data_IF_328804199442
#
_entry.id   IF_328804199442
#
_cell.length_a   1.000
_cell.length_b   1.000
_cell.length_c   1.000
_cell.angle_alpha   90.00
_cell.angle_beta   90.00
_cell.angle_gamma   90.00
#
_symmetry.space_group_name_H-M   'P 1'
#
loop_
_entity.id
_entity.type
_entity.pdbx_description
1 polymer ?
#
# COMPACT_ATOMS: atom_id res chain seq x y z
N UNK A 1 -88.04 50.83 4.90
CA UNK A 1 -88.66 49.94 3.81
C UNK A 1 -87.90 49.41 3.58
N UNK A 2 -88.22 48.11 3.15
CA UNK A 2 -88.83 46.78 3.82
C UNK A 2 -88.23 45.57 4.19
N UNK A 3 -88.48 45.15 5.41
CA UNK A 3 -88.25 43.79 5.50
C UNK A 3 -88.57 42.44 4.88
N UNK A 4 -87.98 41.03 4.80
CA UNK A 4 -88.71 40.27 5.45
C UNK A 4 -87.85 39.34 5.81
N UNK A 5 -87.24 38.94 6.75
CA UNK A 5 -86.99 37.39 7.52
C UNK A 5 -87.26 36.31 6.61
N UNK A 6 -86.47 35.06 7.15
CA UNK A 6 -86.92 33.51 7.56
C UNK A 6 -85.38 33.25 8.39
N UNK A 7 -85.78 32.88 10.01
CA UNK A 7 -86.22 31.67 10.42
C UNK A 7 -85.01 30.69 10.09
N UNK A 8 -84.15 30.60 11.37
CA UNK A 8 -83.69 29.63 12.41
C UNK A 8 -83.41 27.89 12.09
N UNK A 9 -82.63 27.54 12.48
CA UNK A 9 -82.53 26.33 13.99
C UNK A 9 -81.32 25.86 14.03
N UNK A 10 -80.94 26.03 15.32
CA UNK A 10 -80.10 25.70 16.19
C UNK A 10 -80.86 24.82 17.19
N UNK A 11 -80.61 23.27 17.64
CA UNK A 11 -79.88 22.68 18.75
C UNK A 11 -79.13 21.35 18.53
N UNK A 12 -78.05 21.25 19.52
CA UNK A 12 -77.65 21.26 20.66
C UNK A 12 -76.33 20.42 20.79
N UNK A 13 -75.55 21.49 21.93
CA UNK A 13 -74.30 20.46 22.13
C UNK A 13 -74.66 19.67 23.29
N UNK A 14 -74.26 18.54 23.17
CA UNK A 14 -74.16 17.43 23.49
C UNK A 14 -71.93 17.14 24.11
N UNK A 15 -71.95 17.88 25.28
CA UNK A 15 -70.82 17.05 26.07
C UNK A 15 -70.64 16.09 26.50
N UNK A 16 -70.04 15.73 25.46
CA UNK A 16 -69.22 14.01 25.97
C UNK A 16 -68.28 14.47 26.60
N UNK A 17 -68.00 14.74 27.55
CA UNK A 17 -66.74 14.08 28.85
C UNK A 17 -66.06 12.86 28.20
N UNK A 18 -65.25 12.67 26.90
CA UNK A 18 -64.66 11.48 27.42
C UNK A 18 -63.40 11.98 27.65
N UNK A 19 -63.49 10.84 28.78
CA UNK A 19 -61.71 10.96 29.47
C UNK A 19 -61.22 10.28 28.55
N UNK A 20 -60.44 11.00 28.11
CA UNK A 20 -58.69 10.19 26.89
C UNK A 20 -58.10 9.07 27.46
N UNK A 21 -58.59 7.94 27.61
CA UNK A 21 -57.60 6.57 28.36
C UNK A 21 -56.06 7.61 28.17
N UNK A 22 -55.51 7.18 29.07
CA UNK A 22 -53.94 7.18 29.22
C UNK A 22 -53.63 7.17 27.96
N UNK A 23 -52.82 7.62 27.24
CA UNK A 23 -51.39 7.28 25.99
C UNK A 23 -50.95 5.97 26.59
N UNK A 24 -51.45 5.01 26.06
CA UNK A 24 -50.30 4.12 26.22
C UNK A 24 -49.33 4.08 25.13
N UNK A 25 -48.15 4.55 25.27
CA UNK A 25 -47.26 4.87 24.36
C UNK A 25 -46.73 3.61 24.05
N UNK A 26 -47.46 3.07 22.98
CA UNK A 26 -46.61 1.69 22.51
C UNK A 26 -45.39 2.04 21.70
N UNK A 27 -44.56 2.11 21.64
CA UNK A 27 -43.07 2.03 21.70
C UNK A 27 -43.10 2.19 20.05
N UNK A 28 -42.55 3.00 19.34
CA UNK A 28 -42.57 3.15 17.90
C UNK A 28 -40.96 1.76 17.64
N UNK A 29 -41.36 0.73 16.92
CA UNK A 29 -40.39 -0.24 16.42
C UNK A 29 -39.64 -0.04 15.12
N UNK A 30 -38.63 -0.29 14.58
CA UNK A 30 -37.69 -0.19 13.70
C UNK A 30 -37.87 -0.92 13.05
N UNK A 31 -38.38 -1.07 11.55
CA UNK A 31 -37.84 -2.65 10.63
C UNK A 31 -36.44 -3.07 10.40
N UNK A 32 -36.20 -4.07 10.85
CA UNK A 32 -34.90 -5.07 10.22
C UNK A 32 -35.23 -5.98 10.01
N UNK A 33 -35.19 -6.14 8.71
CA UNK A 33 -35.64 -7.26 7.90
C UNK A 33 -34.42 -7.82 7.71
N UNK A 34 -32.97 -7.78 7.56
CA UNK A 34 -31.79 -9.18 7.61
C UNK A 34 -31.28 -9.26 9.27
N UNK A 35 -31.84 -10.59 8.83
CA UNK A 35 -31.53 -11.49 10.58
C UNK A 35 -30.11 -11.31 10.93
N UNK A 36 -29.14 -11.63 10.20
CA UNK A 36 -27.93 -11.19 10.79
C UNK A 36 -27.41 -9.76 11.36
N UNK A 37 -28.02 -8.44 10.80
CA UNK A 37 -28.64 -7.38 11.38
C UNK A 37 -29.25 -7.23 12.39
N UNK A 38 -30.30 -7.74 12.32
CA UNK A 38 -30.80 -7.88 13.60
C UNK A 38 -30.39 -9.02 14.76
N UNK A 39 -29.86 -10.30 14.14
CA UNK A 39 -29.22 -10.51 15.34
C UNK A 39 -27.81 -10.07 15.92
N UNK A 40 -26.93 -9.14 15.01
CA UNK A 40 -25.77 -8.81 16.12
C UNK A 40 -26.90 -7.25 17.06
N UNK A 41 -28.02 -6.96 16.53
CA UNK A 41 -28.16 -5.60 17.72
C UNK A 41 -28.87 -6.86 18.86
N UNK A 42 -29.48 -8.09 18.50
CA UNK A 42 -29.21 -9.12 19.90
C UNK A 42 -28.37 -9.34 20.89
N UNK A 43 -27.39 -9.60 19.63
CA UNK A 43 -25.67 -9.70 20.41
C UNK A 43 -25.10 -8.45 20.96
N UNK A 44 -25.45 -7.51 20.52
CA UNK A 44 -24.94 -5.79 21.23
C UNK A 44 -25.87 -5.66 22.63
N UNK A 45 -27.09 -6.36 22.94
CA UNK A 45 -28.55 -6.23 23.57
C UNK A 45 -28.91 -5.37 23.70
N UNK A 46 -29.34 -4.43 21.82
CA UNK A 46 -30.60 -3.82 21.73
C UNK A 46 -31.72 -3.94 21.61
N UNK A 47 -31.40 -5.64 21.13
CA UNK A 47 -32.68 -6.47 20.40
C UNK A 47 -33.21 -7.74 21.37
N UNK A 48 -34.48 -8.45 21.85
CA UNK A 48 -34.44 -9.32 22.28
C UNK A 48 -34.86 -10.79 21.87
N UNK A 49 -35.40 -10.74 20.61
CA UNK A 49 -36.01 -11.97 19.23
C UNK A 49 -35.64 -11.46 18.20
N UNK A 50 -35.31 -12.32 17.41
CA UNK A 50 -35.90 -12.61 15.72
C UNK A 50 -37.12 -12.05 15.49
N UNK A 51 -37.36 -10.85 15.36
CA UNK A 51 -38.76 -10.46 14.36
C UNK A 51 -38.66 -9.78 13.32
N UNK A 52 -37.79 -9.12 12.92
CA UNK A 52 -37.44 -8.00 11.58
C UNK A 52 -37.67 -7.10 12.55
N UNK A 53 -37.67 -6.40 13.47
CA UNK A 53 -37.91 -5.19 14.81
C UNK A 53 -37.74 -4.97 16.13
N UNK A 54 -36.58 -3.72 16.06
CA UNK A 54 -35.75 -3.68 17.08
C UNK A 54 -36.72 -2.00 17.54
N UNK A 55 -37.02 -2.31 19.08
CA UNK A 55 -37.24 -1.15 19.97
C UNK A 55 -36.92 -0.02 19.28
N UNK A 56 -37.51 1.46 18.67
CA UNK A 56 -36.60 2.59 17.88
C UNK A 56 -36.02 3.03 19.08
N UNK A 57 -36.55 2.80 20.82
CA UNK A 57 -36.59 3.50 21.61
C UNK A 57 -34.83 3.27 22.22
N UNK A 58 -34.50 1.66 21.86
CA UNK A 58 -33.26 1.55 22.35
C UNK A 58 -32.14 1.64 21.44
N UNK A 59 -32.79 2.15 20.33
CA UNK A 59 -31.41 2.29 19.53
C UNK A 59 -31.07 3.73 18.58
N UNK A 60 -32.13 4.48 19.22
CA UNK A 60 -32.12 6.08 18.72
C UNK A 60 -30.83 6.96 19.32
N UNK A 61 -30.72 6.58 20.70
CA UNK A 61 -29.45 6.92 21.54
C UNK A 61 -28.42 6.24 21.34
N UNK A 62 -28.02 5.13 20.37
CA UNK A 62 -26.52 4.86 20.50
C UNK A 62 -25.68 5.99 19.43
N UNK A 63 -24.78 5.71 19.79
CA UNK A 63 -23.72 6.78 19.38
C UNK A 63 -22.65 5.79 18.51
N UNK A 64 -22.20 5.27 18.41
CA UNK A 64 -21.45 4.43 18.00
C UNK A 64 -21.70 2.65 17.42
N UNK A 65 -21.77 2.53 16.34
CA UNK A 65 -22.61 1.00 16.13
C UNK A 65 -21.53 -0.33 15.40
N UNK A 66 -20.81 -1.45 16.00
CA UNK A 66 -19.96 -1.88 15.33
C UNK A 66 -20.83 -3.24 14.91
N UNK A 67 -20.82 -3.56 13.34
CA UNK A 67 -21.51 -4.81 12.94
C UNK A 67 -20.72 -5.57 11.72
N UNK A 68 -19.04 -5.49 12.06
CA UNK A 68 -18.20 -6.07 10.95
C UNK A 68 -18.39 -7.42 11.23
N UNK A 69 -18.24 -7.98 9.90
CA UNK A 69 -17.77 -9.38 9.81
C UNK A 69 -19.09 -10.06 9.99
N UNK A 70 -20.47 -9.68 9.50
CA UNK A 70 -21.74 -10.41 10.23
C UNK A 70 -22.03 -11.05 9.43
N UNK A 71 -21.36 -10.78 8.15
CA UNK A 71 -22.31 -11.34 6.33
C UNK A 71 -23.84 -10.92 6.26
N UNK A 72 -23.27 -9.52 7.09
CA UNK A 72 -25.18 -8.71 6.46
C UNK A 72 -24.82 -8.25 5.21
N UNK A 73 -26.24 -8.40 5.24
CA UNK A 73 -26.63 -7.75 3.29
C UNK A 73 -27.42 -6.41 2.90
N UNK A 74 -27.98 -6.32 3.95
CA UNK A 74 -29.31 -4.84 3.92
C UNK A 74 -28.93 -4.54 5.61
N UNK A 75 -28.86 -2.95 5.49
CA UNK A 75 -28.84 -2.59 7.16
C UNK A 75 -29.98 -1.78 7.26
N UNK A 76 -31.25 -1.76 6.24
CA UNK A 76 -32.81 -0.99 6.64
C UNK A 76 -32.88 -1.22 8.20
N UNK A 77 -33.54 0.28 8.32
CA UNK A 77 -33.59 0.03 10.33
C UNK A 77 -32.34 1.44 10.39
N UNK A 78 -30.97 1.17 9.79
CA UNK A 78 -30.26 2.53 10.51
C UNK A 78 -30.52 3.94 10.22
N UNK A 79 -31.43 3.96 9.52
CA UNK A 79 -31.77 5.67 9.48
C UNK A 79 -32.42 5.91 11.01
N UNK A 80 -32.78 5.28 11.88
CA UNK A 80 -33.49 5.08 12.95
C UNK A 80 -32.56 5.15 13.91
N UNK A 81 -31.47 5.02 13.99
CA UNK A 81 -29.79 5.33 15.12
C UNK A 81 -29.46 6.58 14.43
N UNK A 82 -30.59 7.65 15.26
CA UNK A 82 -30.46 9.08 14.97
C UNK A 82 -29.34 9.92 15.69
N UNK A 83 -28.96 9.02 16.69
CA UNK A 83 -27.54 9.96 17.56
C UNK A 83 -26.16 9.21 16.60
N UNK A 84 -25.93 8.45 15.39
CA UNK A 84 -25.10 7.50 14.89
C UNK A 84 -23.87 8.50 14.82
N UNK A 85 -22.42 8.52 15.66
CA UNK A 85 -21.64 9.52 15.28
C UNK A 85 -20.43 8.75 14.53
N UNK A 86 -20.41 6.89 14.80
CA UNK A 86 -19.23 6.29 14.29
C UNK A 86 -20.52 4.82 13.88
N UNK A 87 -20.30 4.57 12.90
CA UNK A 87 -20.69 3.20 11.77
C UNK A 87 -19.48 2.42 11.44
N UNK A 88 -18.99 1.30 12.32
CA UNK A 88 -18.33 0.34 11.75
C UNK A 88 -19.22 -1.00 10.95
N UNK A 89 -18.97 -1.03 9.71
CA UNK A 89 -19.99 -2.10 8.43
C UNK A 89 -19.14 -2.72 7.87
N UNK A 90 -17.42 -2.68 8.02
CA UNK A 90 -16.82 -3.51 7.20
C UNK A 90 -16.82 -5.24 6.80
N UNK A 91 -16.32 -5.94 5.79
CA UNK A 91 -16.42 -7.19 5.41
C UNK A 91 -17.45 -7.68 6.07
N UNK A 92 -18.76 -7.57 4.97
CA UNK A 92 -20.11 -7.46 4.58
C UNK A 92 -20.50 -7.99 3.41
N UNK A 93 -22.15 -7.71 3.17
CA UNK A 93 -22.58 -8.30 1.91
C UNK A 93 -23.16 -6.98 1.36
N UNK A 94 -22.54 -5.67 1.73
CA UNK A 94 -23.90 -4.44 1.87
C UNK A 94 -23.24 -4.11 0.12
N UNK A 95 -24.81 -3.90 -0.61
CA UNK A 95 -24.90 -3.72 -1.84
C UNK A 95 -25.35 -2.54 -1.69
N UNK A 96 -25.77 -2.15 -1.13
CA UNK A 96 -26.83 -0.84 -1.21
C UNK A 96 -26.53 0.18 0.75
N UNK A 97 -26.18 1.35 1.37
CA UNK A 97 -26.10 1.67 2.28
C UNK A 97 -26.91 3.47 1.96
N UNK A 98 -27.88 3.32 2.64
CA UNK A 98 -28.41 4.76 3.22
C UNK A 98 -28.54 5.71 4.48
N UNK A 99 -27.29 6.17 4.56
CA UNK A 99 -26.99 7.20 5.48
C UNK A 99 -27.65 9.02 5.78
N UNK A 100 -28.59 8.84 4.67
CA UNK A 100 -29.30 10.43 5.21
C UNK A 100 -29.56 10.79 5.59
N UNK A 101 -30.21 10.30 7.17
CA UNK A 101 -30.78 10.23 8.52
C UNK A 101 -29.55 10.76 9.15
N UNK A 102 -28.66 9.69 9.48
CA UNK A 102 -27.55 9.84 9.98
C UNK A 102 -26.71 10.79 10.01
N UNK A 103 -27.35 12.25 10.34
CA UNK A 103 -26.75 13.30 9.73
C UNK A 103 -25.36 13.62 10.97
N UNK A 104 -25.32 13.44 11.94
CA UNK A 104 -24.46 13.15 13.12
C UNK A 104 -23.34 12.32 12.47
N UNK A 105 -23.07 11.24 11.50
CA UNK A 105 -21.97 10.97 11.70
C UNK A 105 -20.75 11.23 11.31
N UNK A 106 -19.78 11.01 11.98
CA UNK A 106 -18.21 11.70 11.89
C UNK A 106 -17.60 10.37 11.45
N UNK A 107 -17.40 9.32 11.52
CA UNK A 107 -17.01 7.96 11.23
C UNK A 107 -17.58 7.32 10.46
N UNK A 108 -17.15 6.60 9.27
CA UNK A 108 -18.00 5.00 8.33
C UNK A 108 -16.28 4.49 8.07
N UNK A 109 -16.82 3.73 8.68
CA UNK A 109 -15.69 2.51 8.08
C UNK A 109 -16.97 1.42 7.11
N UNK A 110 -17.04 1.27 6.13
CA UNK A 110 -17.86 0.64 5.07
C UNK A 110 -17.03 0.09 4.27
N UNK A 111 -15.45 -0.47 4.48
CA UNK A 111 -14.99 -0.96 3.60
C UNK A 111 -15.23 -2.24 3.42
N UNK A 112 -14.52 -3.36 2.18
CA UNK A 112 -14.97 -4.49 1.88
C UNK A 112 -16.38 -4.90 2.14
N UNK A 113 -17.13 -4.27 1.11
CA UNK A 113 -18.76 -4.47 0.83
C UNK A 113 -18.46 -4.53 -1.16
N UNK A 114 -20.35 -4.83 -0.76
CA UNK A 114 -20.72 -5.06 -2.81
C UNK A 114 -21.14 -3.64 -2.88
N UNK A 115 -21.06 -2.37 -2.28
CA UNK A 115 -21.31 -1.07 -2.61
C UNK A 115 -21.14 -0.29 -4.30
N UNK A 116 -22.26 -0.35 -5.17
CA UNK A 116 -21.98 0.23 -6.04
C UNK A 116 -22.01 1.75 -6.32
N UNK A 117 -22.92 2.30 -5.03
CA UNK A 117 -23.13 4.03 -5.15
C UNK A 117 -22.88 3.73 -3.42
N UNK A 118 -22.62 4.91 -3.14
CA UNK A 118 -22.18 5.64 -1.43
C UNK A 118 -22.81 7.08 -1.56
N UNK A 119 -23.62 7.53 -0.82
CA UNK A 119 -24.30 8.98 -0.56
C UNK A 119 -23.89 8.89 0.72
N UNK A 120 -23.21 10.58 0.80
CA UNK A 120 -22.52 10.59 1.74
C UNK A 120 -23.28 12.23 2.26
N UNK A 121 -23.63 12.93 1.44
CA UNK A 121 -23.85 14.75 0.96
C UNK A 121 -24.81 15.30 2.32
N UNK A 122 -25.56 14.12 3.25
CA UNK A 122 -25.83 14.66 4.37
C UNK A 122 -25.38 14.30 5.88
N UNK A 123 -23.87 13.50 5.53
CA UNK A 123 -22.94 13.49 6.58
C UNK A 123 -21.78 14.19 6.70
N UNK A 124 -22.54 15.65 6.64
CA UNK A 124 -21.64 16.60 6.84
C UNK A 124 -20.57 16.76 7.89
N UNK A 125 -20.50 16.24 8.93
CA UNK A 125 -19.82 15.95 10.06
C UNK A 125 -18.53 15.04 10.24
N UNK A 126 -18.51 13.97 8.80
CA UNK A 126 -17.38 13.15 8.51
C UNK A 126 -15.99 13.62 8.15
N UNK A 127 -15.67 13.18 9.17
CA UNK A 127 -14.07 13.24 9.50
C UNK A 127 -13.50 12.16 8.38
N UNK A 128 -13.61 10.91 8.99
CA UNK A 128 -12.97 9.40 8.31
C UNK A 128 -14.17 8.76 7.53
N UNK A 129 -14.00 9.03 6.65
CA UNK A 129 -14.42 7.81 5.29
C UNK A 129 -13.47 6.62 5.18
N UNK A 130 -14.13 5.76 5.23
CA UNK A 130 -13.28 4.01 4.76
C UNK A 130 -14.02 3.39 3.89
N UNK A 131 -14.35 3.45 2.56
CA UNK A 131 -15.21 2.93 1.52
C UNK A 131 -14.27 2.14 0.66
N UNK A 132 -13.14 1.72 1.04
CA UNK A 132 -12.29 0.65 0.14
C UNK A 132 -12.80 -0.50 -0.26
N UNK A 133 -12.35 -1.17 -1.09
CA UNK A 133 -12.72 -2.66 -1.51
C UNK A 133 -14.24 -2.33 -1.73
N UNK A 134 -15.00 -1.68 -2.69
CA UNK A 134 -15.91 -1.70 -2.98
C UNK A 134 -16.16 -1.72 -4.68
N UNK A 135 -17.44 -1.39 -5.51
CA UNK A 135 -17.86 -1.64 -6.33
C UNK A 135 -18.06 0.06 -6.94
N UNK A 136 -17.61 1.15 -6.05
CA UNK A 136 -18.01 2.19 -6.71
C UNK A 136 -17.38 2.77 -7.98
N UNK A 137 -18.54 3.49 -8.52
CA UNK A 137 -18.21 3.80 -10.02
C UNK A 137 -17.68 5.81 -9.99
N UNK A 138 -18.46 6.26 -8.95
CA UNK A 138 -18.19 7.35 -8.84
C UNK A 138 -18.38 7.83 -6.96
N UNK A 139 -18.04 9.10 -6.57
CA UNK A 139 -17.90 9.45 -5.16
C UNK A 139 -18.37 10.59 -5.23
N UNK A 140 -19.13 10.96 -4.44
CA UNK A 140 -19.50 12.69 -3.97
C UNK A 140 -18.98 13.17 -2.83
N UNK A 141 -17.62 13.56 -2.40
CA UNK A 141 -17.29 14.12 -0.66
C UNK A 141 -16.97 15.70 -0.80
N UNK A 142 -17.91 16.22 -1.87
CA UNK A 142 -18.39 17.70 -2.02
C UNK A 142 -18.42 18.74 -0.47
N UNK A 143 -19.92 18.07 -0.07
CA UNK A 143 -20.39 18.35 1.16
C UNK A 143 -19.41 18.23 2.88
N UNK A 144 -18.60 16.96 2.59
CA UNK A 144 -17.64 16.70 3.58
C UNK A 144 -16.14 17.23 4.29
N UNK A 145 -16.98 18.56 4.09
CA UNK A 145 -15.36 19.64 4.07
C UNK A 145 -14.53 19.59 5.54
N UNK A 146 -15.01 19.06 6.23
CA UNK A 146 -14.37 18.04 7.70
C UNK A 146 -13.36 16.81 7.34
N UNK A 147 -13.88 15.65 6.41
CA UNK A 147 -13.10 15.51 6.14
C UNK A 147 -11.12 15.40 6.11
N UNK A 148 -10.82 14.56 6.96
CA UNK A 148 -9.20 14.09 7.89
C UNK A 148 -8.98 13.46 6.87
N UNK A 149 -9.60 12.08 6.68
CA UNK A 149 -9.22 10.62 5.76
C UNK A 149 -10.37 10.44 5.00
N UNK A 150 -9.72 10.15 3.75
CA UNK A 150 -10.61 9.68 2.53
C UNK A 150 -9.51 8.33 2.00
N UNK A 151 -10.37 6.97 1.98
CA UNK A 151 -9.82 6.12 1.73
C UNK A 151 -10.80 5.59 1.05
N UNK A 152 -10.82 5.20 -0.44
CA UNK A 152 -11.74 4.82 -1.28
C UNK A 152 -10.90 3.92 -2.19
N UNK A 153 -9.64 3.43 -2.24
CA UNK A 153 -8.87 2.50 -2.69
C UNK A 153 -9.45 1.09 -2.85
N UNK A 154 -9.04 0.74 -4.21
CA UNK A 154 -10.07 -0.37 -5.04
C UNK A 154 -11.25 -0.44 -5.02
N UNK A 155 -11.79 0.23 -5.82
CA UNK A 155 -12.89 1.14 -6.54
C UNK A 155 -12.76 0.90 -7.96
N UNK A 156 -13.45 1.31 -8.56
CA UNK A 156 -13.78 1.74 -10.15
C UNK A 156 -14.19 2.96 -10.70
N UNK A 157 -13.65 4.10 -9.21
CA UNK A 157 -14.00 5.56 -9.94
C UNK A 157 -13.32 6.13 -11.51
N UNK A 158 -13.98 6.54 -11.81
CA UNK A 158 -13.03 6.95 -12.86
C UNK A 158 -12.84 9.05 -13.11
N UNK A 159 -13.08 9.61 -11.68
CA UNK A 159 -12.69 11.07 -11.50
C UNK A 159 -13.60 10.99 -9.58
N UNK A 160 -12.76 11.88 -9.01
CA UNK A 160 -12.88 12.03 -7.43
C UNK A 160 -12.29 13.53 -7.80
N UNK A 161 -13.24 14.29 -6.84
CA UNK A 161 -13.10 15.53 -6.93
C UNK A 161 -13.09 15.77 -5.10
N UNK A 162 -12.03 16.29 -4.97
CA UNK A 162 -11.67 16.37 -3.39
C UNK A 162 -11.40 18.19 -3.14
N UNK A 163 -11.75 18.96 -3.98
CA UNK A 163 -11.23 20.28 -4.00
C UNK A 163 -11.83 20.79 -2.77
N UNK A 164 -13.39 20.58 -1.83
CA UNK A 164 -13.84 21.19 -0.50
C UNK A 164 -13.21 20.38 0.10
N UNK A 165 -11.95 19.52 0.26
CA UNK A 165 -11.68 18.82 1.16
C UNK A 165 -10.52 19.23 1.65
N UNK A 166 -10.84 20.52 2.27
CA UNK A 166 -9.38 21.34 2.07
C UNK A 166 -8.69 20.71 3.66
N UNK A 167 -9.21 19.99 4.71
CA UNK A 167 -8.73 19.66 5.71
C UNK A 167 -7.93 18.08 5.88
N UNK A 168 -8.56 17.96 4.35
CA UNK A 168 -7.78 16.37 4.04
C UNK A 168 -5.90 15.79 4.39
N UNK A 169 -5.82 15.31 5.09
CA UNK A 169 -4.59 14.93 5.92
C UNK A 169 -3.95 13.42 5.29
N UNK A 170 -4.96 12.62 4.76
CA UNK A 170 -4.81 10.91 4.29
C UNK A 170 -5.62 11.47 2.85
N UNK A 171 -5.21 10.90 2.49
CA UNK A 171 -6.26 10.31 1.01
C UNK A 171 -5.39 9.29 0.12
N UNK A 172 -6.18 7.89 -0.31
CA UNK A 172 -6.11 6.90 -0.42
C UNK A 172 -7.18 6.45 -1.70
N UNK A 173 -6.77 6.94 -2.83
CA UNK A 173 -7.99 6.66 -3.90
C UNK A 173 -7.24 5.70 -5.17
N UNK A 174 -5.87 5.00 -4.69
CA UNK A 174 -4.98 4.00 -5.22
C UNK A 174 -5.75 2.44 -5.66
N UNK A 175 -5.67 2.09 -6.85
CA UNK A 175 -6.49 0.70 -7.48
C UNK A 175 -7.77 1.71 -8.30
N UNK A 176 -8.16 2.76 -8.98
CA UNK A 176 -9.06 2.77 -9.68
C UNK A 176 -9.13 3.38 -11.14
N UNK A 177 -9.48 3.96 -11.50
CA UNK A 177 -9.54 4.30 -13.20
C UNK A 177 -9.32 5.89 -13.18
N UNK A 178 -8.94 6.71 -12.28
CA UNK A 178 -8.73 7.88 -12.31
C UNK A 178 -7.62 8.19 -13.48
N UNK A 179 -8.46 9.37 -14.43
CA UNK A 179 -7.16 9.81 -15.37
C UNK A 179 -6.64 11.18 -15.33
N UNK A 180 -7.04 11.64 -14.12
CA UNK A 180 -6.68 12.85 -13.92
C UNK A 180 -6.98 13.48 -12.33
N UNK A 181 -6.17 14.01 -10.80
CA UNK A 181 -6.16 13.93 -9.70
C UNK A 181 -5.73 15.18 -9.29
N UNK A 182 -6.75 16.23 -9.30
CA UNK A 182 -6.25 17.44 -8.57
C UNK A 182 -6.08 17.93 -7.26
N UNK A 183 -5.06 17.92 -6.10
CA UNK A 183 -5.12 17.85 -4.99
C UNK A 183 -4.44 18.86 -4.40
N UNK A 184 -4.74 20.33 -5.53
CA UNK A 184 -3.90 21.67 -5.21
C UNK A 184 -4.94 22.08 -4.41
N UNK A 185 -5.87 22.03 -3.48
CA UNK A 185 -6.81 22.61 -2.31
C UNK A 185 -6.36 22.00 -0.98
N UNK A 186 -5.47 20.40 -1.16
CA UNK A 186 -5.61 20.23 0.13
C UNK A 186 -3.98 20.07 0.72
N UNK A 187 -3.65 21.93 0.91
CA UNK A 187 -2.76 21.92 1.18
C UNK A 187 -1.77 21.55 2.95
N UNK A 188 -2.68 20.79 3.32
CA UNK A 188 -2.44 19.93 4.35
C UNK A 188 -2.53 18.48 4.30
N UNK A 189 -2.29 18.33 2.99
CA UNK A 189 -2.43 16.48 2.60
C UNK A 189 -0.61 16.32 3.15
N UNK A 190 -0.78 14.62 3.81
CA UNK A 190 0.86 14.68 4.05
C UNK A 190 0.78 12.90 3.95
N UNK A 191 0.14 12.57 3.52
CA UNK A 191 0.16 11.27 2.50
C UNK A 191 -1.15 10.70 1.64
N UNK A 192 -0.15 10.33 0.40
CA UNK A 192 -1.10 10.27 -0.81
C UNK A 192 -1.25 8.83 -1.70
N UNK A 193 -1.83 8.47 -1.34
CA UNK A 193 -1.34 7.12 -2.39
C UNK A 193 -3.02 6.86 -3.71
N UNK A 194 -2.33 7.40 -4.97
CA UNK A 194 -2.91 7.16 -5.77
C UNK A 194 -2.72 6.35 -6.69
N UNK A 195 -2.12 5.18 -6.53
CA UNK A 195 -1.01 4.22 -7.22
C UNK A 195 -2.13 3.38 -8.03
N UNK A 196 -1.54 2.67 -8.96
CA UNK A 196 -2.69 1.98 -9.99
C UNK A 196 -3.83 2.33 -10.25
N UNK A 197 -3.63 3.92 -11.27
CA UNK A 197 -4.66 4.65 -11.69
C UNK A 197 -4.35 4.78 -13.53
N UNK A 198 -4.74 5.70 -14.07
CA UNK A 198 -4.47 5.78 -15.68
C UNK A 198 -3.69 7.42 -15.25
N UNK A 199 -3.12 8.24 -14.41
CA UNK A 199 -2.97 9.48 -14.35
C UNK A 199 -1.73 9.16 -15.42
N UNK A 200 -1.75 10.44 -16.22
CA UNK A 200 -0.50 11.11 -17.10
C UNK A 200 0.15 12.40 -16.77
N UNK A 201 -0.25 12.91 -15.95
CA UNK A 201 0.17 13.76 -14.92
C UNK A 201 -0.32 13.96 -13.42
N UNK A 202 0.50 14.31 -12.18
CA UNK A 202 0.00 14.79 -11.13
C UNK A 202 1.00 15.60 -10.77
N UNK A 203 -0.03 17.50 -10.05
CA UNK A 203 0.48 18.35 -9.73
C UNK A 203 0.59 18.05 -8.11
N UNK A 204 1.34 18.39 -7.35
CA UNK A 204 2.15 18.23 -5.92
C UNK A 204 2.31 19.76 -5.54
N UNK A 205 2.84 20.17 -6.00
CA UNK A 205 3.52 21.48 -5.53
C UNK A 205 2.97 22.53 -4.05
N UNK A 206 1.40 22.40 -4.03
CA UNK A 206 0.74 22.90 -2.98
C UNK A 206 0.77 21.84 -1.98
N UNK A 207 1.12 20.52 -1.78
CA UNK A 207 1.10 19.73 -1.07
C UNK A 207 2.55 19.56 -0.08
N UNK A 208 2.96 20.59 0.29
CA UNK A 208 4.01 20.78 1.08
C UNK A 208 4.14 20.05 2.20
N UNK A 209 3.28 19.71 2.88
CA UNK A 209 3.18 18.64 3.98
C UNK A 209 3.41 17.05 3.68
N UNK A 210 3.59 16.64 2.45
CA UNK A 210 3.42 15.52 2.10
C UNK A 210 4.90 14.99 2.37
N UNK A 211 4.94 13.63 3.25
CA UNK A 211 6.12 12.63 3.81
C UNK A 211 5.83 11.54 2.96
N UNK A 212 4.99 10.94 2.89
CA UNK A 212 4.68 9.73 1.49
C UNK A 212 3.94 10.26 0.25
N UNK A 213 4.81 9.59 -0.56
CA UNK A 213 4.01 10.06 -2.38
C UNK A 213 3.89 8.70 -3.00
N UNK A 214 2.82 8.14 -3.05
CA UNK A 214 2.95 6.68 -4.05
C UNK A 214 1.94 6.93 -4.99
N UNK A 215 2.74 7.22 -6.16
CA UNK A 215 2.23 7.09 -7.69
C UNK A 215 2.30 6.16 -8.52
N UNK A 216 3.06 4.83 -8.02
CA UNK A 216 3.24 3.55 -8.84
C UNK A 216 2.20 3.49 -9.55
N UNK A 217 2.62 2.55 -10.58
CA UNK A 217 1.44 1.83 -12.01
C UNK A 217 0.87 3.00 -12.31
N UNK A 218 1.02 4.21 -12.85
CA UNK A 218 0.49 5.07 -13.66
C UNK A 218 1.17 5.48 -14.95
N UNK A 219 0.76 6.36 -15.89
CA UNK A 219 1.33 6.70 -17.38
C UNK A 219 1.95 8.09 -16.93
N UNK A 220 2.54 8.26 -15.79
CA UNK A 220 3.49 9.64 -15.77
C UNK A 220 4.52 9.51 -16.72
N UNK A 221 4.65 10.77 -17.34
CA UNK A 221 5.97 10.63 -17.98
C UNK A 221 6.78 11.50 -17.13
N UNK A 222 6.52 12.88 -16.39
CA UNK A 222 7.42 13.54 -15.45
C UNK A 222 6.79 13.78 -14.29
N UNK A 223 7.25 14.11 -13.29
CA UNK A 223 6.69 14.74 -11.60
C UNK A 223 8.02 15.76 -11.40
N UNK A 224 7.13 16.57 -10.35
CA UNK A 224 7.75 17.43 -10.14
C UNK A 224 7.25 17.59 -8.68
N UNK A 225 8.92 17.05 -7.72
CA UNK A 225 8.76 16.84 -6.09
C UNK A 225 9.61 18.17 -5.51
N UNK A 226 10.04 19.19 -6.28
CA UNK A 226 10.35 20.17 -5.97
C UNK A 226 10.19 20.89 -4.54
N UNK A 227 8.65 21.21 -4.50
CA UNK A 227 8.44 22.04 -3.11
C UNK A 227 8.16 20.75 -2.02
N UNK A 228 7.91 19.44 -2.09
CA UNK A 228 7.55 18.51 -1.22
C UNK A 228 8.97 18.18 -0.30
N UNK A 229 9.67 19.38 0.15
CA UNK A 229 10.82 19.14 0.93
C UNK A 229 10.86 18.45 2.55
N UNK A 230 10.18 18.26 2.81
CA UNK A 230 9.63 16.44 4.06
C UNK A 230 9.55 15.59 3.38
N UNK A 231 9.62 15.08 2.26
CA UNK A 231 9.46 13.82 1.59
C UNK A 231 10.22 12.50 2.01
N UNK A 232 9.94 11.92 2.90
CA UNK A 232 10.72 10.62 3.44
C UNK A 232 10.59 9.21 2.39
N UNK A 233 9.47 9.15 1.80
CA UNK A 233 9.33 8.25 1.06
C UNK A 233 8.59 8.40 -0.39
N UNK A 234 9.40 8.02 -1.35
CA UNK A 234 8.71 8.18 -2.64
C UNK A 234 9.06 7.25 -3.52
N UNK A 235 7.28 6.89 -4.14
CA UNK A 235 7.47 5.55 -5.04
C UNK A 235 6.13 5.52 -5.98
N UNK A 236 7.22 5.82 -7.79
CA UNK A 236 6.87 6.26 -8.62
C UNK A 236 7.13 5.35 -9.79
N UNK A 237 7.28 3.58 -9.53
CA UNK A 237 7.60 2.61 -10.48
C UNK A 237 6.79 2.26 -11.14
N UNK A 238 6.72 1.64 -12.30
CA UNK A 238 6.00 1.18 -13.08
C UNK A 238 5.07 2.82 -13.78
N UNK A 239 5.96 3.55 -14.05
CA UNK A 239 5.43 4.78 -14.76
C UNK A 239 6.31 4.88 -15.84
N UNK A 240 6.15 6.02 -16.85
CA UNK A 240 6.97 6.16 -17.97
C UNK A 240 8.17 7.30 -17.52
N UNK A 241 8.87 7.68 -16.73
CA UNK A 241 9.48 8.76 -16.58
C UNK A 241 11.38 8.34 -17.22
N UNK A 242 11.67 9.27 -17.49
CA UNK A 242 13.11 9.82 -18.08
C UNK A 242 14.08 10.39 -17.16
N UNK A 243 13.15 10.75 -16.18
CA UNK A 243 14.38 11.33 -15.24
C UNK A 243 13.08 12.29 -14.15
N UNK A 244 14.24 12.41 -12.93
CA UNK A 244 13.29 12.89 -11.94
C UNK A 244 14.65 13.56 -11.03
N UNK A 245 14.34 15.23 -10.81
CA UNK A 245 15.02 16.01 -10.05
C UNK A 245 14.45 15.54 -8.49
N UNK A 246 15.42 14.93 -7.07
CA UNK A 246 14.89 14.85 -6.15
C UNK A 246 15.55 15.74 -5.23
N UNK A 247 16.99 16.83 -5.48
CA UNK A 247 17.54 17.25 -5.21
C UNK A 247 17.14 17.99 -4.05
N UNK A 248 15.83 18.39 -4.09
CA UNK A 248 14.97 19.54 -2.76
C UNK A 248 14.49 18.32 -2.11
N UNK A 249 14.85 17.15 -1.85
CA UNK A 249 14.25 16.37 -0.99
C UNK A 249 15.05 15.39 -0.64
N UNK A 250 15.87 16.18 0.87
CA UNK A 250 16.83 15.56 1.05
C UNK A 250 17.27 14.43 3.03
N UNK A 251 15.72 14.57 2.95
CA UNK A 251 14.94 13.76 4.09
C UNK A 251 14.47 12.28 3.43
N UNK A 252 14.23 11.82 2.05
CA UNK A 252 14.27 10.79 1.47
C UNK A 252 15.15 9.81 1.76
N UNK A 253 13.83 8.83 2.59
CA UNK A 253 15.13 7.37 3.28
C UNK A 253 14.66 6.37 2.59
N UNK A 254 13.59 6.12 1.81
CA UNK A 254 12.98 4.97 0.79
C UNK A 254 12.64 5.64 -1.10
N UNK A 255 13.31 5.21 -2.03
CA UNK A 255 13.20 5.65 -2.96
C UNK A 255 12.86 4.48 -4.05
N UNK A 256 11.30 3.74 -4.37
CA UNK A 256 10.73 3.26 -5.30
C UNK A 256 10.70 3.76 -6.40
N UNK A 257 11.51 3.30 -7.99
CA UNK A 257 11.65 4.16 -8.80
C UNK A 257 12.21 2.56 -10.07
N UNK A 258 12.00 1.76 -10.20
CA UNK A 258 12.05 0.39 -11.06
C UNK A 258 10.79 0.86 -11.96
N UNK A 259 10.73 -0.09 -12.97
CA UNK A 259 10.20 -0.12 -14.47
C UNK A 259 9.82 1.68 -14.65
N UNK A 260 10.70 2.15 -15.19
CA UNK A 260 10.52 3.20 -15.35
C UNK A 260 11.94 3.31 -16.61
N UNK A 261 11.96 4.31 -17.65
CA UNK A 261 13.00 4.71 -18.53
C UNK A 261 13.51 5.53 -18.08
N UNK A 262 14.41 5.77 -16.71
CA UNK A 262 15.30 6.80 -16.46
C UNK A 262 16.74 6.48 -16.67
N UNK A 263 17.26 7.26 -17.56
CA UNK A 263 18.68 7.33 -17.99
C UNK A 263 19.79 7.94 -17.18
N UNK A 264 19.56 8.93 -16.11
CA UNK A 264 20.39 9.16 -15.11
C UNK A 264 19.47 9.11 -13.70
N UNK A 265 20.20 9.31 -12.84
CA UNK A 265 19.43 9.50 -11.49
C UNK A 265 20.45 10.35 -10.44
N UNK A 266 20.23 11.36 -10.03
CA UNK A 266 21.26 12.35 -8.91
C UNK A 266 20.42 11.83 -7.69
N UNK A 267 20.99 11.39 -6.86
CA UNK A 267 21.02 10.72 -5.24
C UNK A 267 21.56 12.06 -4.17
N UNK A 268 22.44 12.92 -5.25
CA UNK A 268 23.74 13.39 -3.72
C UNK A 268 23.01 14.03 -2.72
N UNK A 269 21.94 14.43 -3.25
CA UNK A 269 21.31 15.31 -2.05
C UNK A 269 20.80 14.47 -0.78
N UNK A 270 20.34 12.91 -1.42
CA UNK A 270 19.82 12.27 -0.84
C UNK A 270 20.37 11.43 0.39
N UNK A 271 21.01 12.12 1.13
CA UNK A 271 22.03 11.53 2.17
C UNK A 271 21.41 10.70 3.43
N UNK A 272 19.77 11.27 3.48
CA UNK A 272 19.30 9.78 4.19
C UNK A 272 19.56 8.15 4.03
N UNK A 273 19.03 8.33 2.39
CA UNK A 273 18.48 7.08 1.91
C UNK A 273 18.91 5.78 2.21
N UNK A 274 17.60 4.35 2.95
CA UNK A 274 18.59 3.69 2.97
C UNK A 274 18.28 2.47 2.26
N UNK A 275 16.92 2.99 1.36
CA UNK A 275 16.74 1.81 0.37
C UNK A 275 16.60 2.49 -0.91
N UNK A 276 16.80 1.63 -1.67
CA UNK A 276 16.99 2.15 -3.71
C UNK A 276 16.60 1.13 -4.48
N UNK A 277 15.48 0.92 -4.93
CA UNK A 277 14.72 -0.02 -6.06
C UNK A 277 15.48 1.22 -7.07
N UNK A 278 15.91 0.84 -8.36
CA UNK A 278 15.93 1.15 -9.23
C UNK A 278 16.19 0.03 -10.67
N UNK A 279 15.87 -0.48 -10.54
CA UNK A 279 16.34 -2.03 -10.87
C UNK A 279 15.24 -1.68 -12.54
N UNK A 280 15.42 -1.97 -13.55
CA UNK A 280 14.47 -2.25 -14.75
C UNK A 280 13.96 -0.64 -15.33
N UNK A 281 15.33 0.26 -15.63
CA UNK A 281 15.77 1.48 -16.24
C UNK A 281 16.88 0.96 -17.07
N UNK A 282 16.88 2.62 -17.96
CA UNK A 282 18.12 2.99 -18.58
C UNK A 282 19.41 3.66 -18.22
N UNK A 283 19.59 2.98 -17.00
CA UNK A 283 20.98 3.60 -16.21
C UNK A 283 22.01 3.36 -16.80
N UNK A 284 23.29 4.02 -17.17
CA UNK A 284 24.21 3.65 -18.00
C UNK A 284 25.50 4.02 -16.50
N UNK A 285 25.48 4.80 -15.65
CA UNK A 285 25.93 5.23 -14.22
C UNK A 285 24.89 5.31 -13.32
N UNK A 286 25.58 5.13 -12.18
CA UNK A 286 24.55 5.06 -10.88
C UNK A 286 25.88 5.53 -9.66
N UNK A 287 25.46 7.12 -9.31
CA UNK A 287 26.63 7.33 -8.18
C UNK A 287 25.55 7.27 -6.50
N UNK A 288 26.23 6.73 -5.96
CA UNK A 288 25.77 6.07 -4.66
C UNK A 288 26.86 6.61 -3.07
N UNK A 289 27.97 7.37 -3.67
CA UNK A 289 28.88 7.83 -2.69
C UNK A 289 28.09 9.06 -1.73
N UNK A 290 27.66 9.50 -2.02
CA UNK A 290 26.59 10.29 -0.55
C UNK A 290 25.89 9.65 0.35
N UNK A 291 25.18 8.82 -0.33
CA UNK A 291 24.14 7.48 0.72
C UNK A 291 24.49 6.49 1.31
N UNK A 292 25.48 7.19 1.97
CA UNK A 292 26.10 6.68 3.46
C UNK A 292 25.19 5.68 4.09
N UNK A 293 24.17 5.91 4.13
CA UNK A 293 22.85 4.80 5.41
C UNK A 293 22.89 4.06 4.29
N UNK A 294 22.94 3.61 3.26
CA UNK A 294 21.91 2.51 1.99
C UNK A 294 22.51 1.44 2.61
N UNK A 295 21.38 0.75 2.75
CA UNK A 295 21.10 -0.82 3.38
C UNK A 295 20.69 -1.94 2.62
N UNK A 296 19.77 -1.34 1.57
CA UNK A 296 19.15 -2.05 0.57
C UNK A 296 19.68 -1.74 -0.95
N UNK A 297 20.00 -1.46 -1.76
CA UNK A 297 20.44 -1.72 -3.09
C UNK A 297 20.33 -2.20 -4.07
N UNK A 298 18.97 -1.89 -5.07
CA UNK A 298 18.93 -2.86 -6.41
C UNK A 298 18.93 -2.16 -7.50
N UNK A 299 20.02 -2.42 -8.21
CA UNK A 299 19.83 -2.01 -9.78
C UNK A 299 20.32 -2.88 -10.94
N UNK A 300 19.32 -3.62 -10.60
CA UNK A 300 19.10 -4.95 -11.55
C UNK A 300 18.92 -4.19 -12.93
N UNK A 301 19.17 -4.99 -13.88
CA UNK A 301 18.20 -4.95 -15.23
C UNK A 301 18.58 -3.43 -15.73
N UNK A 302 20.01 -3.04 -15.95
CA UNK A 302 20.35 -2.00 -16.10
C UNK A 302 21.31 -1.53 -17.40
N UNK A 303 21.83 -0.94 -17.88
CA UNK A 303 23.20 -0.97 -18.80
C UNK A 303 24.12 -0.46 -17.57
N UNK A 304 24.48 -0.13 -16.52
CA UNK A 304 25.31 -0.10 -15.62
C UNK A 304 26.85 -0.83 -16.16
N UNK A 305 27.76 0.27 -16.44
CA UNK A 305 29.82 -0.73 -16.79
C UNK A 305 30.24 -0.01 -15.64
N UNK A 306 29.94 -0.06 -14.64
CA UNK A 306 30.99 0.21 -13.71
C UNK A 306 29.69 0.79 -11.92
N UNK A 307 29.68 0.65 -10.95
CA UNK A 307 29.26 0.58 -9.61
C UNK A 307 30.17 0.52 -8.57
N UNK A 308 30.55 1.83 -8.10
CA UNK A 308 30.97 2.31 -6.59
C UNK A 308 30.30 1.86 -5.36
N UNK A 309 30.36 0.95 -4.53
CA UNK A 309 29.94 0.79 -3.40
C UNK A 309 30.70 1.09 -2.04
N UNK A 310 31.99 1.29 -2.07
CA UNK A 310 32.71 1.41 -1.09
C UNK A 310 32.81 2.51 -0.15
N UNK A 311 31.75 3.60 -0.45
CA UNK A 311 31.11 4.47 0.74
C UNK A 311 30.19 3.40 1.44
N UNK A 312 29.14 2.69 0.94
CA UNK A 312 27.89 2.08 1.36
C UNK A 312 28.02 1.26 2.55
N UNK A 313 29.08 1.15 3.47
CA UNK A 313 29.55 0.98 4.63
C UNK A 313 27.93 -0.77 5.17
N UNK A 314 26.79 0.45 5.11
CA UNK A 314 25.66 -0.25 5.73
C UNK A 314 25.08 -1.25 4.62
N UNK A 315 25.57 -1.70 3.66
CA UNK A 315 25.06 -2.20 3.14
C UNK A 315 24.78 -3.92 3.34
N UNK A 316 23.63 -4.03 3.54
CA UNK A 316 23.56 -5.48 3.66
C UNK A 316 22.63 -6.48 2.49
N UNK A 317 22.10 -6.09 1.79
CA UNK A 317 21.72 -6.02 0.27
C UNK A 317 22.25 -5.51 -0.73
N UNK A 318 22.74 -6.38 -1.77
CA UNK A 318 23.50 -5.69 -2.83
C UNK A 318 22.52 -6.51 -4.21
N UNK A 319 22.00 -5.91 -5.21
CA UNK A 319 20.98 -6.47 -6.44
C UNK A 319 21.49 -6.08 -7.32
N UNK A 320 22.67 -6.37 -8.32
CA UNK A 320 23.28 -5.44 -9.68
C UNK A 320 22.68 -6.54 -10.61
N UNK A 321 22.43 -7.56 -10.60
CA UNK A 321 22.51 -9.10 -11.67
C UNK A 321 21.89 -7.89 -12.88
N UNK A 322 22.31 -8.22 -14.25
CA UNK A 322 21.92 -7.88 -15.17
C UNK A 322 22.34 -6.80 -16.01
N UNK A 323 23.90 -6.50 -16.06
CA UNK A 323 24.48 -4.98 -16.23
C UNK A 323 25.17 -5.56 -17.30
N UNK A 324 26.38 -4.64 -16.87
CA UNK A 324 27.83 -4.42 -17.88
C UNK A 324 28.90 -4.74 -17.20
N UNK A 325 28.77 -5.12 -16.64
CA UNK A 325 29.48 -4.76 -14.92
C UNK A 325 31.20 -5.43 -15.17
N UNK A 326 32.19 -5.12 -14.86
CA UNK A 326 33.42 -5.68 -15.52
C UNK A 326 34.41 -5.96 -14.21
N UNK A 327 33.65 -5.24 -12.93
CA UNK A 327 34.72 -5.47 -11.78
C UNK A 327 33.66 -5.04 -11.00
N UNK A 328 33.48 -5.53 -9.37
CA UNK A 328 33.08 -4.85 -8.38
C UNK A 328 33.86 -4.97 -7.26
N UNK A 329 33.92 -3.73 -6.86
CA UNK A 329 34.94 -4.23 -5.05
C UNK A 329 33.94 -3.76 -3.93
N UNK A 330 33.86 -5.02 -3.10
CA UNK A 330 32.76 -5.04 -1.98
C UNK A 330 34.00 -5.59 -0.63
N UNK A 331 34.73 -4.88 -0.90
CA UNK A 331 35.83 -5.40 0.67
C UNK A 331 35.41 -4.00 1.44
N UNK A 332 34.77 -3.33 1.50
CA UNK A 332 34.38 -2.16 2.75
C UNK A 332 32.76 -2.48 2.78
N UNK A 333 32.10 -3.52 2.58
CA UNK A 333 30.60 -3.53 2.41
C UNK A 333 30.27 -5.22 3.39
N UNK A 334 31.39 -5.13 4.55
CA UNK A 334 31.10 -6.36 5.52
C UNK A 334 29.92 -6.64 5.87
N UNK A 335 29.18 -5.77 6.35
CA UNK A 335 27.60 -6.14 6.69
C UNK A 335 27.21 -6.90 5.21
N UNK A 336 27.38 -7.33 4.32
CA UNK A 336 26.92 -7.88 3.38
C UNK A 336 26.45 -9.15 3.71
N UNK A 337 24.99 -9.67 3.40
CA UNK A 337 24.46 -10.90 3.64
C UNK A 337 23.65 -11.51 2.46
N UNK A 338 23.21 -10.66 1.62
CA UNK A 338 23.09 -10.77 0.15
C UNK A 338 23.35 -10.21 -1.26
N UNK A 339 24.17 -10.85 -1.81
CA UNK A 339 24.89 -10.18 -3.24
C UNK A 339 24.45 -11.37 -4.16
N UNK A 340 23.82 -10.04 -5.41
CA UNK A 340 23.20 -11.14 -6.46
C UNK A 340 24.10 -9.74 -7.39
N UNK A 341 24.71 -10.63 -8.46
CA UNK A 341 25.66 -10.02 -9.78
C UNK A 341 25.63 -10.85 -10.20
N UNK A 342 24.68 -11.93 -10.83
CA UNK A 342 24.52 -12.67 -11.80
C UNK A 342 24.84 -11.57 -13.25
N UNK A 343 24.61 -12.31 -14.50
CA UNK A 343 24.22 -12.05 -15.67
C UNK A 343 25.70 -10.79 -16.04
N UNK A 344 26.89 -10.28 -15.87
CA UNK A 344 27.34 -9.72 -16.05
C UNK A 344 28.73 -9.40 -16.56
N UNK A 345 30.21 -9.13 -16.49
CA UNK A 345 30.96 -9.31 -17.20
C UNK A 345 32.31 -9.53 -16.03
N UNK A 346 32.09 -9.94 -15.16
CA UNK A 346 32.92 -10.27 -14.17
C UNK A 346 34.05 -11.70 -14.36
N UNK A 347 35.23 -11.24 -14.13
CA UNK A 347 36.35 -12.63 -14.49
C UNK A 347 37.24 -12.70 -13.00
N UNK A 348 36.72 -12.00 -12.06
CA UNK A 348 37.12 -12.14 -10.98
C UNK A 348 35.76 -11.37 -10.32
N UNK A 349 35.68 -12.39 -8.97
CA UNK A 349 34.83 -11.91 -7.58
C UNK A 349 35.59 -12.02 -6.55
N UNK A 350 36.28 -10.69 -5.73
CA UNK A 350 36.49 -11.10 -4.30
C UNK A 350 35.15 -11.11 -3.11
N UNK A 351 35.12 -11.89 -2.23
CA UNK A 351 34.29 -11.73 -1.36
C UNK A 351 34.69 -12.30 -0.16
N UNK A 352 35.96 -12.16 0.16
CA UNK A 352 36.47 -12.84 1.53
C UNK A 352 36.49 -12.03 2.61
N UNK A 353 35.97 -10.61 2.47
CA UNK A 353 36.08 -10.04 3.74
C UNK A 353 34.31 -9.90 4.27
N UNK A 354 33.54 -10.56 3.29
CA UNK A 354 31.98 -10.54 3.25
C UNK A 354 31.58 -11.67 4.32
N UNK A 355 31.98 -11.99 5.28
CA UNK A 355 32.24 -13.08 6.31
C UNK A 355 30.71 -13.80 6.78
N UNK A 356 29.57 -12.32 6.71
CA UNK A 356 27.96 -12.57 6.87
C UNK A 356 27.30 -13.01 5.43
N UNK A 357 28.10 -13.00 4.82
CA UNK A 357 27.60 -13.37 3.19
C UNK A 357 26.59 -14.86 3.37
N UNK A 358 25.30 -14.94 3.30
CA UNK A 358 24.19 -15.76 3.43
C UNK A 358 23.99 -16.35 1.56
N UNK A 359 23.84 -15.50 0.85
CA UNK A 359 22.87 -16.00 -0.32
C UNK A 359 24.35 -14.91 -1.44
N UNK A 360 24.66 -15.73 -2.14
CA UNK A 360 25.72 -15.61 -3.06
C UNK A 360 25.54 -15.84 -4.73
N UNK A 361 25.08 -14.94 -5.66
CA UNK A 361 24.40 -15.68 -6.90
C UNK A 361 25.48 -14.56 -7.72
N UNK A 362 26.12 -15.54 -8.36
CA UNK A 362 27.19 -14.56 -10.09
C UNK A 362 27.04 -15.35 -10.91
N UNK A 363 26.29 -16.60 -11.25
CA UNK A 363 25.81 -17.16 -12.56
C UNK A 363 26.02 -16.08 -13.66
N UNK A 364 25.87 -16.32 -15.18
CA UNK A 364 26.17 -16.13 -16.01
C UNK A 364 27.33 -15.00 -16.37
N UNK A 365 28.06 -15.05 -15.95
CA UNK A 365 29.76 -14.28 -15.66
C UNK A 365 30.95 -15.42 -16.14
N UNK A 366 31.89 -14.62 -16.32
CA UNK A 366 33.59 -14.81 -17.43
C UNK A 366 34.03 -15.21 -15.87
N UNK A 367 33.78 -15.80 -14.67
CA UNK A 367 34.84 -16.11 -13.59
C UNK A 367 35.45 -16.73 -13.55
N UNK A 368 36.65 -17.35 -13.60
CA UNK A 368 38.30 -18.55 -13.73
C UNK A 368 38.35 -18.97 -12.59
N UNK A 369 37.50 -18.43 -11.94
CA UNK A 369 38.28 -19.41 -10.77
C UNK A 369 37.23 -18.42 -8.87
N UNK A 370 36.71 -18.74 -8.13
CA UNK A 370 36.17 -18.11 -6.92
C UNK A 370 36.49 -18.88 -5.98
N UNK A 371 36.55 -18.09 -4.72
CA UNK A 371 37.10 -18.02 -3.06
C UNK A 371 36.35 -18.11 -2.56
N UNK A 372 35.16 -18.59 -1.73
CA UNK A 372 34.59 -18.38 -0.57
C UNK A 372 34.81 -19.46 0.47
N UNK A 373 35.92 -19.59 0.75
CA UNK A 373 36.38 -20.08 1.84
C UNK A 373 36.09 -19.30 2.73
N UNK A 374 36.52 -17.91 3.14
CA UNK A 374 35.91 -17.05 4.25
C UNK A 374 34.27 -16.81 4.75
N UNK A 375 33.46 -17.23 3.54
CA UNK A 375 32.12 -16.84 3.71
C UNK A 375 31.43 -18.39 4.43
N UNK A 376 31.47 -18.49 5.77
CA UNK A 376 31.00 -19.01 6.31
C UNK A 376 29.46 -19.43 6.97
N UNK A 377 28.77 -18.65 6.33
CA UNK A 377 27.14 -17.73 6.68
C UNK A 377 26.63 -18.30 5.18
N UNK A 378 27.45 -18.99 4.77
CA UNK A 378 26.77 -19.47 3.24
C UNK A 378 25.79 -19.93 3.38
N UNK A 379 24.45 -20.34 3.02
CA UNK A 379 23.50 -20.90 2.70
C UNK A 379 23.14 -21.07 1.18
N UNK A 380 23.56 -20.54 0.46
CA UNK A 380 22.95 -20.76 -1.19
C UNK A 380 24.14 -19.69 -1.85
N UNK A 381 24.42 -20.77 -2.52
CA UNK A 381 25.49 -20.32 -3.92
C UNK A 381 25.37 -20.95 -5.10
N UNK A 382 24.96 -20.21 -5.90
CA UNK A 382 24.30 -20.03 -7.44
C UNK A 382 25.90 -19.63 -8.05
N UNK A 383 26.83 -20.08 -8.76
CA UNK A 383 27.50 -19.97 -9.95
C UNK A 383 27.69 -20.59 -10.93
N UNK A 384 26.78 -21.15 -11.62
CA UNK A 384 27.08 -21.79 -12.79
C UNK A 384 27.01 -20.76 -13.65
N UNK A 385 27.44 -21.02 -14.59
CA UNK A 385 27.20 -20.22 -16.70
C UNK A 385 28.64 -19.57 -16.04
N UNK A 386 29.62 -19.82 -16.18
CA UNK A 386 30.86 -19.24 -15.82
C UNK A 386 32.26 -19.98 -16.56
N UNK A 387 33.17 -19.78 -16.40
CA UNK A 387 34.38 -20.20 -16.74
C UNK A 387 35.14 -20.49 -15.89
N UNK A 388 34.82 -21.37 -14.92
CA UNK A 388 35.80 -21.34 -13.35
C UNK A 388 36.26 -23.17 -13.92
N UNK A 389 37.71 -23.15 -13.31
CA UNK A 389 38.47 -24.53 -13.43
C UNK A 389 38.32 -24.37 -12.04
N UNK A 390 38.23 -23.31 -11.06
CA UNK A 390 38.70 -23.53 -9.32
C UNK A 390 37.41 -22.96 -8.85
N UNK A 391 37.48 -23.95 -7.49
CA UNK A 391 35.94 -23.48 -6.72
C UNK A 391 36.49 -23.46 -5.47
N UNK A 392 37.17 -22.85 -4.48
CA UNK A 392 37.54 -23.12 -3.03
C UNK A 392 35.93 -22.99 -2.11
N UNK A 393 35.32 -24.16 -1.79
CA UNK A 393 34.21 -24.45 -0.71
C UNK A 393 35.11 -24.76 0.13
N UNK A 394 36.23 -24.40 1.15
CA UNK A 394 36.93 -24.84 2.63
C UNK A 394 36.15 -24.00 3.43
N UNK A 395 34.87 -23.33 3.30
CA UNK A 395 34.02 -22.79 4.08
C UNK A 395 33.05 -23.80 5.49
N UNK A 396 33.18 -24.89 5.50
CA UNK A 396 32.63 -25.75 6.16
C UNK A 396 30.92 -25.86 6.35
N UNK A 397 30.47 -25.51 5.25
CA UNK A 397 29.02 -25.03 5.22
C UNK A 397 28.69 -26.09 3.76
N UNK A 398 29.77 -27.34 3.44
CA UNK A 398 29.00 -28.00 2.39
C UNK A 398 27.96 -29.03 2.43
N UNK A 399 27.38 -29.33 3.96
CA UNK A 399 26.22 -30.13 4.15
C UNK A 399 25.03 -29.19 4.07
N UNK A 400 25.18 -27.76 5.03
CA UNK A 400 24.18 -27.13 5.20
C UNK A 400 23.93 -26.33 4.42
N UNK A 401 24.19 -25.98 2.80
CA UNK A 401 24.08 -25.48 1.76
C UNK A 401 22.42 -26.18 1.49
N UNK A 402 21.75 -25.03 1.51
CA UNK A 402 20.25 -25.29 1.38
C UNK A 402 20.12 -25.35 -0.67
N UNK A 403 20.72 -24.19 -1.49
CA UNK A 403 20.67 -24.48 -2.82
C UNK A 403 22.68 -24.07 -3.22
N UNK A 404 22.91 -25.17 -3.68
CA UNK A 404 24.40 -24.92 -4.47
C UNK A 404 23.94 -25.59 -6.17
N UNK A 405 24.29 -24.66 -7.16
CA UNK A 405 24.47 -24.63 -7.93
C UNK A 405 25.53 -24.39 -9.12
N UNK A 406 26.26 -25.32 -9.57
CA UNK A 406 27.41 -24.76 -10.08
C UNK A 406 27.96 -25.22 -11.53
N UNK A 407 26.82 -25.75 -12.27
CA UNK A 407 26.77 -26.45 -13.15
C UNK A 407 27.67 -25.51 -14.66
N UNK A 408 27.79 -25.94 -15.69
CA UNK A 408 28.08 -25.29 -16.77
C UNK A 408 29.80 -24.26 -16.51
N UNK A 409 30.17 -25.14 -15.78
CA UNK A 409 31.62 -24.38 -15.83
C UNK A 409 32.73 -25.74 -16.16
N UNK A 410 33.99 -25.24 -16.21
CA UNK A 410 34.91 -25.87 -17.03
C UNK A 410 36.06 -26.34 -15.47
N UNK A 411 34.89 -26.95 -14.63
CA UNK A 411 36.00 -27.63 -13.43
C UNK A 411 36.92 -28.85 -13.31
N UNK A 412 38.41 -28.53 -12.98
CA UNK A 412 39.12 -29.36 -12.77
C UNK A 412 38.87 -29.96 -11.17
N UNK A 413 38.53 -28.51 -10.42
CA UNK A 413 38.48 -29.13 -8.92
C UNK A 413 37.65 -28.36 -8.00
N UNK A 414 36.54 -29.24 -7.45
CA UNK A 414 36.29 -28.20 -6.72
C UNK A 414 36.69 -28.67 -4.85
N UNK A 415 37.44 -27.71 -4.27
CA UNK A 415 38.42 -27.98 -2.86
C UNK A 415 36.97 -27.96 -1.52
N UNK A 416 37.22 -29.15 -1.44
CA UNK A 416 36.21 -28.92 0.29
C UNK A 416 36.96 -29.25 1.30
N UNK A 417 36.74 -28.89 2.75
CA UNK A 417 37.27 -29.98 3.73
C UNK A 417 37.65 -31.07 3.57
N UNK A 418 38.34 -31.60 4.28
CA UNK A 418 38.69 -33.14 4.51
C UNK A 418 37.43 -34.28 4.82
N UNK A 419 36.68 -33.50 6.09
CA UNK A 419 35.18 -33.80 6.17
C UNK A 419 33.91 -34.33 5.35
N UNK A 420 34.41 -33.27 4.78
CA UNK A 420 33.12 -33.02 3.49
C UNK A 420 33.23 -33.79 1.87
N UNK A 421 34.23 -34.36 2.00
CA UNK A 421 34.73 -35.18 0.95
C UNK A 421 33.53 -36.03 0.25
N UNK A 422 33.12 -36.99 1.32
CA UNK A 422 32.18 -37.63 0.84
C UNK A 422 30.81 -37.15 0.94
N UNK A 423 30.71 -35.98 1.67
CA UNK A 423 29.13 -35.56 1.28
C UNK A 423 29.41 -34.97 -0.31
N UNK A 424 29.97 -34.24 -0.26
CA UNK A 424 30.39 -33.19 -1.75
C UNK A 424 30.53 -34.33 -2.73
N UNK A 425 31.07 -35.55 -2.87
CA UNK A 425 30.88 -36.23 -3.55
C UNK A 425 29.73 -37.27 -4.39
N UNK A 426 28.55 -37.58 -3.09
CA UNK A 426 27.52 -37.98 -2.99
C UNK A 426 26.99 -37.13 -3.71
N UNK A 427 26.70 -35.93 -2.58
CA UNK A 427 25.32 -34.71 -3.65
C UNK A 427 25.75 -33.33 -4.61
N UNK A 428 26.55 -33.28 -4.90
CA UNK A 428 27.27 -32.15 -5.89
C UNK A 428 27.43 -33.11 -7.11
N UNK A 429 26.06 -33.57 -7.92
CA UNK A 429 26.21 -34.04 -9.33
C UNK A 429 25.72 -33.18 -9.96
N UNK A 430 26.15 -33.59 -11.38
CA UNK A 430 25.34 -32.78 -12.21
C UNK A 430 23.95 -32.81 -12.47
N UNK A 431 23.29 -34.31 -12.26
CA UNK A 431 21.76 -34.51 -12.05
C UNK A 431 21.15 -33.23 -10.99
N UNK A 432 21.54 -32.59 -9.89
CA UNK A 432 21.13 -32.16 -9.09
C UNK A 432 21.44 -30.23 -8.96
N UNK A 433 21.99 -30.50 -10.59
CA UNK A 433 22.54 -28.89 -10.92
C UNK A 433 23.72 -28.39 -9.92
N UNK A 434 24.57 -29.15 -9.79
CA UNK A 434 25.97 -28.97 -8.88
C UNK A 434 26.79 -29.42 -10.02
#
# INVERSE_FOLDING_TARGET
MIFNTIRTWIPGIFLISVMAPASMLWGQNTYVPDNNFEQALIDLDYDDVLDNSVLTANISGVTSLDVSEKEISDLTGIEDFTALTELVCYNNYLTTLDLSANTALNILEGNYNQLTSLGVSANTALTTLRCNHNQLTSLDVSANTSLTILDCYNNSLTSLDVSNNTALVNLECGSNQLTSLDVSSNTVLNYLDCQSNQLTSLGVSSNTALTSLLVNYNSLTSLDVSSNTVLTQLWFYGNSLTSLDVSNNPDLNSILCESNQLTSLDLSANTALTSLRCWNNQLTSLDVSNNTALVNLECYTNSLTSLDVSNNTALTELICSSNQLTSLDVSNNTALTILKCSDNQFTSLDVSTNTDLMILRCEGNQLTSLDVSANTALTDLYSYDNQMIHLNMKNGVTDQLTGFYATDNSFDCIEVNAEDVDYATANWTSANGN
#
